data_IF_783835545968
#
_entry.id   IF_783835545968
#
_cell.length_a   1.000
_cell.length_b   1.000
_cell.length_c   1.000
_cell.angle_alpha   90.00
_cell.angle_beta   90.00
_cell.angle_gamma   90.00
#
_symmetry.space_group_name_H-M   'P 1'
#
loop_
_entity.id
_entity.type
_entity.pdbx_description
1 polymer ?
#
# COMPACT_ATOMS: atom_id res chain seq x y z
N UNK A 1 5.20 22.05 13.26
CA UNK A 1 5.98 21.71 12.75
C UNK A 1 4.90 20.23 12.10
N UNK A 2 4.83 19.77 11.37
CA UNK A 2 4.14 18.48 10.88
C UNK A 2 4.93 16.86 11.12
N UNK A 3 4.20 16.40 12.02
CA UNK A 3 4.98 15.27 12.63
C UNK A 3 4.92 14.10 11.65
N UNK A 4 5.75 13.15 11.11
CA UNK A 4 5.78 12.62 10.32
C UNK A 4 6.16 11.31 10.84
N UNK A 5 5.34 9.88 10.02
CA UNK A 5 5.50 8.65 10.05
C UNK A 5 5.75 7.88 8.97
N UNK A 6 6.50 7.26 8.64
CA UNK A 6 6.93 6.28 7.01
C UNK A 6 5.95 4.96 8.18
N UNK A 7 5.15 4.29 7.12
CA UNK A 7 4.36 2.84 7.42
C UNK A 7 4.93 2.32 6.27
N UNK A 8 6.03 0.93 6.55
CA UNK A 8 5.97 0.21 5.11
C UNK A 8 5.92 -1.40 5.37
N UNK A 9 6.15 -2.12 5.21
CA UNK A 9 5.97 -3.61 5.04
C UNK A 9 5.89 -4.25 3.46
N UNK A 10 6.30 -5.09 3.11
CA UNK A 10 6.00 -6.17 2.36
C UNK A 10 4.56 -6.05 1.75
N UNK A 11 3.97 -6.53 0.69
CA UNK A 11 3.00 -6.97 -0.08
C UNK A 11 2.43 -7.44 1.08
N UNK A 12 0.65 -7.00 0.96
CA UNK A 12 -0.22 -8.33 1.50
C UNK A 12 0.35 -7.68 3.65
N UNK A 13 0.70 -7.34 3.92
CA UNK A 13 1.63 -6.93 5.51
C UNK A 13 0.45 -6.49 5.60
N UNK A 14 -0.47 -5.68 5.20
CA UNK A 14 -1.64 -5.10 6.07
C UNK A 14 -1.54 -3.42 6.00
N UNK A 15 -0.90 -3.08 5.48
CA UNK A 15 -0.40 -1.54 5.80
C UNK A 15 -1.87 -0.53 5.57
N UNK A 16 -2.28 -0.75 4.16
CA UNK A 16 -4.08 -0.30 4.12
C UNK A 16 -5.06 -0.45 5.28
N UNK A 17 -4.60 -1.32 5.78
CA UNK A 17 -5.45 -1.80 6.97
C UNK A 17 -5.15 -1.40 8.01
N UNK A 18 -3.70 -0.86 8.50
CA UNK A 18 -3.53 0.25 9.37
C UNK A 18 -3.29 1.34 9.33
N UNK A 19 -3.42 2.05 8.32
CA UNK A 19 -4.09 3.12 7.80
C UNK A 19 -5.68 3.43 8.41
N UNK A 20 -6.25 2.73 7.71
CA UNK A 20 -7.89 2.99 7.63
C UNK A 20 -7.81 2.72 9.45
N UNK A 21 -7.29 2.20 10.43
CA UNK A 21 -7.37 1.93 11.65
C UNK A 21 -7.26 3.31 12.30
N UNK A 22 -5.96 3.78 11.82
CA UNK A 22 -5.60 5.08 12.50
C UNK A 22 -6.09 6.63 12.20
N UNK A 23 -6.52 6.20 10.79
CA UNK A 23 -7.52 7.65 10.43
C UNK A 23 -8.80 7.75 11.24
N UNK A 24 -9.40 6.28 11.83
CA UNK A 24 -10.79 5.92 11.90
C UNK A 24 -10.58 6.72 13.65
N UNK A 25 -9.16 6.49 14.30
CA UNK A 25 -9.21 6.40 15.36
C UNK A 25 -8.30 7.81 15.91
N UNK A 26 -8.13 8.78 14.69
CA UNK A 26 -7.72 10.33 15.00
C UNK A 26 -7.98 10.99 15.56
N UNK A 27 -7.67 12.03 16.59
CA UNK A 27 -7.98 12.89 17.20
C UNK A 27 -9.28 14.31 16.26
N UNK A 28 -10.21 14.50 16.43
CA UNK A 28 -11.28 15.31 16.20
C UNK A 28 -10.79 16.59 15.79
N UNK A 29 -9.75 17.10 16.63
CA UNK A 29 -9.04 18.58 16.46
C UNK A 29 -7.47 18.12 16.15
N UNK A 30 -7.57 17.36 15.33
CA UNK A 30 -6.14 16.91 14.50
C UNK A 30 -6.27 16.81 13.35
N UNK A 31 -5.99 17.81 11.96
CA UNK A 31 -5.69 17.47 10.66
C UNK A 31 -4.73 16.62 10.37
N UNK A 32 -4.97 15.67 9.53
CA UNK A 32 -4.02 14.45 9.24
C UNK A 32 -4.10 14.79 7.60
N UNK A 33 -2.89 14.39 7.29
CA UNK A 33 -2.59 14.28 5.69
C UNK A 33 -2.24 12.37 5.55
N UNK A 34 -2.29 12.05 4.61
CA UNK A 34 -1.80 11.02 4.25
C UNK A 34 -0.89 10.79 2.53
N UNK A 35 -0.22 10.67 2.30
CA UNK A 35 0.63 10.17 1.32
C UNK A 35 0.92 8.94 0.77
N UNK A 36 0.23 8.09 -0.17
CA UNK A 36 0.21 6.88 -0.40
C UNK A 36 0.85 7.03 -1.96
N UNK A 37 1.56 5.95 -1.95
CA UNK A 37 2.22 5.33 -3.15
C UNK A 37 1.80 3.79 -3.59
N UNK A 38 1.50 3.89 -4.69
CA UNK A 38 1.14 2.17 -4.70
C UNK A 38 2.19 1.50 -6.33
N UNK A 39 1.80 0.58 -6.12
CA UNK A 39 2.83 -0.10 -7.75
C UNK A 39 2.60 0.15 -8.77
N UNK A 40 0.96 -0.26 -8.37
CA UNK A 40 -0.23 -0.06 -9.72
C UNK A 40 -0.65 1.60 -9.94
N UNK A 41 -0.91 1.32 -11.06
CA UNK A 41 -1.54 2.88 -12.11
C UNK A 41 -3.18 3.25 -11.52
N UNK A 42 -3.48 2.40 -10.41
CA UNK A 42 -5.11 3.10 -10.98
C UNK A 42 -5.78 3.13 -9.22
N UNK A 43 -4.62 3.42 -8.31
CA UNK A 43 -4.88 4.06 -7.28
C UNK A 43 -6.07 3.35 -6.78
N UNK A 44 -5.87 2.11 -6.17
CA UNK A 44 -6.85 1.37 -5.05
C UNK A 44 -7.18 2.04 -3.84
N UNK A 45 -6.09 1.81 -3.14
CA UNK A 45 -5.66 2.23 -1.99
C UNK A 45 -5.81 3.56 -1.86
N UNK A 46 -5.55 4.63 -2.32
CA UNK A 46 -6.36 5.73 -2.36
C UNK A 46 -7.66 5.68 -2.06
N UNK A 47 -8.68 5.02 -2.99
CA UNK A 47 -9.94 5.14 -3.08
C UNK A 47 -10.34 4.59 -1.84
N UNK A 48 -9.58 3.26 -0.84
CA UNK A 48 -9.90 3.12 -0.42
C UNK A 48 -9.76 3.75 0.85
N UNK A 49 -8.97 4.29 1.15
CA UNK A 49 -9.23 5.67 2.59
C UNK A 49 -9.46 6.86 1.97
N UNK A 50 -10.03 7.16 0.83
CA UNK A 50 -11.59 8.37 0.60
C UNK A 50 -12.06 8.52 1.68
N UNK A 51 -12.80 9.57 2.04
CA UNK A 51 -13.58 9.64 3.18
C UNK A 51 -13.27 9.29 4.63
N UNK A 52 -11.82 9.38 4.64
CA UNK A 52 -11.40 8.79 5.83
C UNK A 52 -11.22 10.31 6.76
N UNK A 53 -11.61 11.12 6.41
CA UNK A 53 -11.65 12.57 7.22
C UNK A 53 -9.96 12.79 7.32
N UNK A 54 -8.94 12.78 6.29
CA UNK A 54 -7.78 13.10 6.08
C UNK A 54 -7.68 14.01 4.89
N UNK A 55 -6.34 14.52 4.93
CA UNK A 55 -6.25 15.28 3.03
C UNK A 55 -5.66 13.68 2.66
N UNK A 56 -5.09 12.98 1.62
CA UNK A 56 -5.48 12.30 0.86
C UNK A 56 -4.84 12.61 -0.08
N UNK A 57 -3.14 12.17 -0.39
CA UNK A 57 -2.55 12.65 -1.96
C UNK A 57 -1.91 11.00 -2.40
N UNK A 58 -2.17 10.85 -3.70
CA UNK A 58 -1.57 9.70 -4.39
C UNK A 58 -0.61 9.78 -4.95
N UNK A 59 0.16 9.47 -5.52
CA UNK A 59 1.52 9.51 -6.54
C UNK A 59 1.09 7.97 -7.17
N UNK A 60 0.33 8.08 -8.16
CA UNK A 60 0.44 6.95 -9.33
C UNK A 60 1.90 6.28 -9.67
N UNK A 61 1.75 5.36 -10.41
CA UNK A 61 3.30 4.47 -11.28
C UNK A 61 4.63 4.65 -10.53
N UNK A 62 5.04 3.62 -10.42
CA UNK A 62 6.67 3.66 -9.97
C UNK A 62 6.77 3.63 -8.48
N UNK A 63 8.16 3.54 -7.93
CA UNK A 63 8.36 3.05 -6.81
C UNK A 63 8.74 5.07 -6.52
N UNK A 64 7.94 4.88 -5.04
CA UNK A 64 8.42 6.62 -4.73
C UNK A 64 9.99 6.40 -4.50
N UNK A 65 10.51 5.33 -4.34
CA UNK A 65 12.20 5.29 -4.29
C UNK A 65 12.79 5.50 -5.45
N UNK A 66 12.53 5.60 -6.70
CA UNK A 66 13.18 5.65 -7.76
C UNK A 66 13.48 6.98 -8.06
N UNK A 67 14.97 7.35 -8.47
CA UNK A 67 16.07 7.62 -9.21
C UNK A 67 15.64 9.41 -9.08
N UNK A 68 14.65 9.64 -8.97
CA UNK A 68 14.61 11.65 -9.43
C UNK A 68 13.10 12.06 -8.53
N UNK A 69 13.12 11.55 -6.90
CA UNK A 69 11.66 11.68 -6.47
C UNK A 69 11.34 13.54 -6.65
N UNK A 70 11.02 13.78 -7.81
CA UNK A 70 10.31 14.63 -7.80
C UNK A 70 8.24 14.74 -7.76
N UNK A 71 8.46 13.53 -8.03
CA UNK A 71 6.77 13.53 -8.04
C UNK A 71 6.01 13.46 -6.66
N UNK A 72 7.25 12.73 -5.52
CA UNK A 72 7.03 12.56 -4.36
C UNK A 72 7.22 14.13 -3.62
N UNK A 73 8.00 15.08 -3.91
CA UNK A 73 8.73 16.06 -3.41
C UNK A 73 7.31 17.18 -3.46
N UNK A 74 7.06 17.09 -4.75
CA UNK A 74 6.03 17.78 -5.33
C UNK A 74 4.55 17.89 -4.31
N UNK A 75 4.17 16.27 -4.46
CA UNK A 75 2.88 15.47 -3.23
C UNK A 75 3.24 16.22 -1.71
N UNK A 76 4.30 16.18 -1.28
CA UNK A 76 4.84 16.25 0.21
C UNK A 76 4.96 17.37 0.19
N UNK A 77 4.76 19.01 -0.70
CA UNK A 77 5.49 20.38 -0.70
C UNK A 77 3.81 20.58 -0.48
N UNK A 78 3.02 19.67 -1.59
CA UNK A 78 1.21 20.53 -1.40
C UNK A 78 0.78 20.11 0.02
N UNK A 79 0.99 18.50 0.36
CA UNK A 79 0.49 18.23 2.14
C UNK A 79 0.60 19.10 3.08
N UNK A 80 2.35 19.57 2.85
CA UNK A 80 2.85 20.36 4.07
C UNK A 80 2.21 21.67 3.87
N UNK A 81 1.91 22.79 2.43
CA UNK A 81 1.34 23.67 2.51
C UNK A 81 -0.08 23.71 3.53
N UNK A 82 -1.02 23.05 3.69
CA UNK A 82 -2.04 22.78 3.77
C UNK A 82 -1.69 22.83 5.91
N UNK A 83 -0.61 22.49 6.53
CA UNK A 83 0.08 22.25 7.42
C UNK A 83 -0.61 21.04 8.66
N UNK A 84 -0.80 20.02 8.11
CA UNK A 84 -1.26 19.29 8.83
C UNK A 84 -0.83 18.93 10.29
N UNK A 85 -1.14 18.52 11.03
CA UNK A 85 -0.89 17.99 12.68
C UNK A 85 0.17 16.81 12.15
N UNK A 86 -0.57 16.07 11.52
CA UNK A 86 0.38 14.56 11.11
C UNK A 86 0.37 14.64 9.55
N UNK A 87 1.71 13.46 9.43
CA UNK A 87 1.47 13.03 7.43
C UNK A 87 1.88 11.77 7.95
N UNK A 88 1.00 10.82 7.51
CA UNK A 88 1.56 9.42 7.45
C UNK A 88 2.00 9.12 5.74
N UNK A 89 3.05 8.05 5.57
CA UNK A 89 3.61 8.20 4.46
C UNK A 89 3.85 6.94 3.95
N UNK A 90 2.69 6.04 3.69
CA UNK A 90 2.73 4.43 2.86
C UNK A 90 3.47 4.53 1.67
N UNK A 91 4.76 4.22 1.69
CA UNK A 91 5.57 3.70 0.22
C UNK A 91 4.39 2.35 -0.47
N UNK A 92 5.21 2.14 -1.65
CA UNK A 92 4.48 0.54 -2.24
C UNK A 92 4.91 -0.52 -1.20
N UNK A 93 4.19 -1.85 -1.58
CA UNK A 93 5.12 -2.95 -0.72
C UNK A 93 6.01 -3.36 -1.05
N UNK A 94 6.94 -3.00 -2.25
CA UNK A 94 7.97 -3.05 -2.92
C UNK A 94 9.00 -2.24 -3.25
N UNK A 95 9.00 -1.16 -2.31
CA UNK A 95 9.69 0.23 -2.31
C UNK A 95 11.05 -0.37 -0.83
N UNK A 96 12.14 0.70 -1.34
CA UNK A 96 13.02 0.48 -0.12
C UNK A 96 13.15 1.93 0.32
N UNK A 97 12.96 1.83 1.31
CA UNK A 97 12.86 2.86 2.36
C UNK A 97 13.57 4.53 2.68
N UNK A 98 14.90 3.91 1.90
CA UNK A 98 16.50 4.26 2.41
C UNK A 98 16.32 5.56 1.27
N UNK A 99 15.96 6.02 0.53
CA UNK A 99 16.03 7.10 -0.45
C UNK A 99 14.69 7.84 0.27
N UNK A 100 13.33 7.68 0.85
CA UNK A 100 12.15 8.36 1.58
C UNK A 100 13.01 8.92 2.90
N UNK A 101 13.80 7.76 3.40
CA UNK A 101 14.45 8.60 4.78
C UNK A 101 15.26 9.30 4.71
N UNK A 102 16.01 9.28 3.33
CA UNK A 102 17.46 10.28 3.48
C UNK A 102 16.60 12.07 2.89
N UNK A 103 15.45 11.74 2.17
CA UNK A 103 14.77 12.90 2.11
C UNK A 103 14.35 13.64 3.21
N UNK A 104 13.56 12.68 3.90
CA UNK A 104 12.38 13.39 4.99
C UNK A 104 13.50 13.75 6.28
N UNK A 105 15.13 13.05 5.77
CA UNK A 105 15.80 14.06 7.01
C UNK A 105 16.81 15.20 6.29
N UNK A 106 16.47 15.47 5.33
CA UNK A 106 17.08 16.34 4.33
C UNK A 106 17.27 17.95 4.94
N UNK A 107 18.52 18.60 5.14
CA UNK A 107 18.13 19.45 5.34
C UNK A 107 16.99 21.01 4.94
N UNK A 108 16.45 20.66 3.93
CA UNK A 108 15.23 21.24 3.13
C UNK A 108 13.84 20.71 4.05
N UNK A 109 13.90 20.00 4.55
CA UNK A 109 12.59 19.44 5.48
C UNK A 109 12.77 20.06 6.95
N UNK A 110 13.84 19.85 7.91
CA UNK A 110 14.10 20.26 8.79
C UNK A 110 13.21 21.26 9.83
N UNK A 111 13.05 21.91 9.03
CA UNK A 111 12.23 23.51 9.56
C UNK A 111 10.47 23.09 10.23
N UNK A 112 10.26 21.91 8.69
CA UNK A 112 8.44 22.03 8.50
C UNK A 112 8.22 20.79 8.90
N UNK A 113 9.06 19.60 9.24
CA UNK A 113 8.32 18.10 9.84
C UNK A 113 9.84 17.61 10.75
N UNK A 114 8.79 17.15 11.71
CA UNK A 114 9.50 16.09 12.85
C UNK A 114 9.33 14.69 12.09
N UNK A 115 10.67 14.04 11.70
CA UNK A 115 10.52 12.31 11.28
C UNK A 115 10.68 11.80 12.48
N UNK A 116 9.43 11.33 13.29
CA UNK A 116 8.91 9.93 13.71
C UNK A 116 9.43 8.53 13.80
N UNK A 117 9.06 7.67 14.57
CA UNK A 117 9.76 6.37 13.97
C UNK A 117 9.19 5.97 12.84
N UNK A 118 9.75 5.03 12.43
CA UNK A 118 9.28 4.17 11.05
C UNK A 118 8.78 2.58 11.52
N UNK A 119 7.12 2.97 10.85
CA UNK A 119 6.50 1.44 11.91
C UNK A 119 6.76 0.29 10.33
N UNK A 120 7.36 -0.98 10.29
CA UNK A 120 6.95 -2.17 9.33
C UNK A 120 6.46 -3.10 10.15
N UNK A 121 5.03 -3.04 9.16
CA UNK A 121 4.38 -4.51 9.34
C UNK A 121 5.06 -5.77 8.41
N UNK A 122 4.72 -6.74 9.64
CA UNK A 122 5.61 -7.63 9.07
C UNK A 122 4.21 -8.84 9.38
N UNK A 123 3.70 -9.87 8.65
CA UNK A 123 3.50 -11.03 8.80
C UNK A 123 3.78 -12.16 8.67
N UNK A 124 3.92 -13.27 10.23
CA UNK A 124 4.58 -13.94 10.18
C UNK A 124 4.43 -15.10 9.55
N UNK A 125 3.63 -15.54 8.67
CA UNK A 125 3.13 -16.29 7.71
C UNK A 125 4.16 -16.28 6.38
N UNK A 126 4.24 -14.80 6.13
CA UNK A 126 5.36 -14.77 5.49
C UNK A 126 7.09 -15.17 5.83
N UNK A 127 7.46 -15.20 6.47
CA UNK A 127 8.71 -16.08 7.43
C UNK A 127 8.63 -17.38 6.57
N UNK A 128 7.25 -18.30 6.10
CA UNK A 128 7.53 -19.42 6.03
C UNK A 128 8.07 -19.30 4.14
N UNK A 129 7.75 -18.55 3.53
CA UNK A 129 8.14 -18.53 1.75
C UNK A 129 9.88 -17.80 1.80
N UNK A 130 10.74 -19.09 1.77
CA UNK A 130 12.20 -18.60 1.54
C UNK A 130 12.11 -17.55 -0.31
N UNK A 131 11.48 -17.13 -0.81
CA UNK A 131 11.82 -16.67 -1.99
C UNK A 131 11.10 -15.00 -1.08
N UNK A 132 10.08 -14.81 -0.54
CA UNK A 132 9.69 -13.55 0.36
C UNK A 132 10.97 -13.38 1.40
N UNK A 133 11.43 -14.11 2.00
CA UNK A 133 12.73 -13.87 3.05
C UNK A 133 13.73 -13.27 2.11
N UNK A 134 14.22 -13.79 1.15
CA UNK A 134 15.23 -13.63 0.29
C UNK A 134 14.93 -12.27 -0.42
N UNK A 135 14.14 -11.58 -0.54
CA UNK A 135 13.41 -10.81 -1.78
C UNK A 135 14.13 -9.25 -0.96
N UNK A 136 14.72 -8.68 -1.60
CA UNK A 136 15.78 -7.25 -0.72
C UNK A 136 14.50 -6.60 -0.11
N UNK A 137 13.58 -5.99 -1.08
CA UNK A 137 12.58 -5.23 -0.78
C UNK A 137 12.34 -5.20 0.97
N UNK A 138 11.77 -6.79 1.07
CA UNK A 138 11.49 -7.25 2.69
C UNK A 138 12.35 -7.04 3.64
N UNK A 139 13.79 -6.98 3.10
CA UNK A 139 14.81 -7.23 4.48
C UNK A 139 15.18 -5.68 4.34
N UNK A 140 15.23 -4.70 3.30
CA UNK A 140 15.33 -3.41 3.62
C UNK A 140 14.03 -1.96 4.27
N UNK A 141 12.83 -3.08 4.08
CA UNK A 141 11.86 -2.49 4.96
C UNK A 141 12.13 -3.05 6.32
N UNK A 142 12.51 -4.11 6.64
CA UNK A 142 12.79 -4.42 7.99
C UNK A 142 13.90 -3.89 8.63
N UNK A 143 14.78 -3.90 8.18
CA UNK A 143 16.14 -2.90 8.46
C UNK A 143 15.67 -1.49 8.72
N UNK A 144 14.71 -1.33 8.32
CA UNK A 144 14.70 0.31 8.27
C UNK A 144 13.75 0.65 9.21
N UNK A 145 12.88 -0.28 9.76
CA UNK A 145 12.16 -0.14 10.86
C UNK A 145 12.69 0.14 12.46
N UNK A 146 11.87 1.14 12.93
CA UNK A 146 11.97 1.89 13.88
C UNK A 146 11.12 0.41 15.34
N UNK A 147 9.91 0.26 14.91
CA UNK A 147 9.24 -0.06 15.49
C UNK A 147 8.58 -1.26 14.47
N UNK A 148 8.56 -2.95 14.56
CA UNK A 148 7.93 -4.05 13.70
C UNK A 148 6.98 -4.45 14.36
N UNK A 149 5.38 -4.19 13.64
CA UNK A 149 4.28 -4.59 14.26
C UNK A 149 4.06 -6.21 13.22
N UNK A 150 3.79 -6.64 14.35
CA UNK A 150 3.69 -8.43 13.56
C UNK A 150 2.03 -8.56 13.41
N UNK A 151 1.37 -7.87 11.76
CA UNK A 151 -0.09 -8.12 12.01
C UNK A 151 -0.84 -9.12 11.62
N UNK A 152 -1.55 -9.52 11.63
CA UNK A 152 -2.59 -10.41 11.20
C UNK A 152 -2.31 -12.21 12.18
N UNK A 153 -1.92 -11.40 13.56
CA UNK A 153 -1.84 -12.93 14.65
C UNK A 153 -3.26 -13.34 14.74
N UNK A 154 -3.68 -13.06 14.29
CA UNK A 154 -5.54 -14.14 14.43
C UNK A 154 -5.67 -15.03 13.21
N UNK A 155 -4.12 -14.90 12.29
CA UNK A 155 -4.25 -15.95 11.37
C UNK A 155 -2.89 -16.96 11.35
N UNK A 156 -2.14 -16.57 12.45
CA UNK A 156 -0.69 -17.26 12.66
C UNK A 156 -1.05 -18.65 13.00
N UNK A 157 -0.32 -19.76 12.78
CA UNK A 157 -0.41 -20.83 13.06
C UNK A 157 0.60 -20.89 14.04
N UNK A 158 0.89 -22.26 14.93
CA UNK A 158 1.76 -22.42 15.86
C UNK A 158 3.72 -22.12 15.09
N UNK A 159 3.19 -23.06 14.21
CA UNK A 159 4.33 -22.79 13.14
C UNK A 159 4.86 -21.56 13.13
N UNK A 160 4.08 -20.71 12.57
CA UNK A 160 4.05 -19.32 12.64
C UNK A 160 4.98 -18.42 13.55
N UNK A 161 4.51 -19.00 14.83
CA UNK A 161 5.03 -18.32 15.92
C UNK A 161 6.43 -18.89 15.80
N UNK A 162 7.05 -19.87 15.80
CA UNK A 162 7.90 -20.80 16.62
C UNK A 162 9.02 -20.08 14.86
N UNK A 163 8.93 -19.32 13.84
CA UNK A 163 9.76 -19.10 12.89
C UNK A 163 9.64 -17.26 13.60
N UNK A 164 8.90 -16.78 13.81
CA UNK A 164 9.01 -15.42 14.12
C UNK A 164 9.65 -15.17 15.50
N UNK A 165 9.78 -16.00 16.50
CA UNK A 165 10.33 -16.55 17.50
C UNK A 165 12.05 -16.67 17.09
N UNK A 166 12.29 -17.44 16.45
CA UNK A 166 13.88 -17.72 15.40
C UNK A 166 14.12 -16.33 14.84
N UNK A 167 13.51 -15.73 13.97
CA UNK A 167 13.73 -14.58 12.80
C UNK A 167 14.24 -13.50 14.50
N UNK A 168 13.05 -13.22 15.54
CA UNK A 168 13.47 -12.43 16.37
C UNK A 168 14.96 -12.65 17.44
N UNK A 169 14.87 -13.39 17.26
CA UNK A 169 16.35 -14.03 18.17
C UNK A 169 17.30 -13.23 17.28
N UNK A 170 17.47 -13.63 15.59
CA UNK A 170 18.24 -13.39 15.13
C UNK A 170 18.59 -12.35 14.42
N UNK A 171 17.22 -11.14 14.07
CA UNK A 171 17.09 -9.93 13.18
C UNK A 171 16.79 -9.05 14.14
N UNK A 172 16.32 -9.32 14.81
CA UNK A 172 15.28 -8.33 15.59
C UNK A 172 16.19 -7.11 16.45
N UNK A 173 17.06 -6.95 17.23
CA UNK A 173 18.23 -6.30 17.27
C UNK A 173 17.79 -5.35 18.32
N UNK A 174 16.99 -5.94 19.20
CA UNK A 174 16.22 -5.14 20.54
C UNK A 174 15.52 -3.79 20.23
N UNK A 175 14.92 -3.73 18.41
CA UNK A 175 13.47 -2.96 18.81
C UNK A 175 12.32 -3.61 19.06
N UNK A 176 11.61 -2.74 19.35
CA UNK A 176 10.04 -2.60 19.91
C UNK A 176 9.40 -3.86 18.50
N UNK A 177 8.89 -4.64 19.27
CA UNK A 177 7.65 -5.94 18.34
C UNK A 177 6.65 -5.69 19.15
N UNK A 178 5.61 -5.84 18.05
CA UNK A 178 4.00 -5.76 18.70
C UNK A 178 3.38 -6.83 18.10
N UNK A 179 2.81 -7.61 18.62
CA UNK A 179 2.20 -8.16 17.84
C UNK A 179 0.41 -7.80 17.76
N UNK A 180 -0.74 -7.75 16.54
CA UNK A 180 -1.81 -7.36 16.51
C UNK A 180 -2.41 -8.17 15.44
N UNK A 181 -3.66 -7.66 15.52
CA UNK A 181 -4.49 -7.61 14.17
C UNK A 181 -5.40 -6.62 13.91
N UNK A 182 -5.73 -6.76 12.20
CA UNK A 182 -6.34 -5.68 11.45
C UNK A 182 -5.42 -4.15 11.51
N UNK A 183 -4.60 -4.38 12.01
CA UNK A 183 -3.55 -3.55 11.96
C UNK A 183 -4.15 -2.66 13.34
N UNK A 184 -4.51 -2.97 14.27
CA UNK A 184 -5.18 -2.05 15.22
C UNK A 184 -3.96 -1.80 16.39
N UNK A 185 -3.52 -0.77 16.09
CA UNK A 185 -2.22 -0.39 16.75
C UNK A 185 -2.28 1.25 18.11
N UNK A 186 -1.76 0.98 19.46
CA UNK A 186 -2.22 2.35 20.10
C UNK A 186 -1.93 3.25 19.24
N UNK A 187 -2.49 4.73 19.16
CA UNK A 187 -2.01 5.84 18.47
C UNK A 187 -0.51 6.22 19.44
N UNK A 188 -0.47 6.21 20.83
CA UNK A 188 0.84 6.62 21.11
C UNK A 188 2.27 6.52 20.57
N UNK A 189 2.10 4.84 19.87
CA UNK A 189 3.41 4.51 19.03
C UNK A 189 3.53 5.45 17.77
N UNK A 190 2.88 6.15 17.66
CA UNK A 190 3.13 7.21 16.12
C UNK A 190 3.77 8.58 16.88
N UNK A 191 3.99 8.88 18.14
CA UNK A 191 4.78 10.05 18.83
C UNK A 191 6.30 9.11 18.97
N UNK A 192 6.26 7.96 19.04
CA UNK A 192 7.54 7.41 19.42
C UNK A 192 8.49 8.41 18.61
N UNK A 193 9.75 8.60 19.12
CA UNK A 193 11.03 9.21 18.32
C UNK A 193 11.90 8.59 17.03
N UNK A 194 12.02 8.96 16.23
CA UNK A 194 12.97 8.23 15.15
C UNK A 194 13.88 7.49 16.21
N UNK A 195 14.16 6.59 16.02
CA UNK A 195 15.93 5.54 16.44
C UNK A 195 17.18 6.57 15.56
N UNK A 196 17.89 5.79 16.27
CA UNK A 196 19.32 6.45 15.79
C UNK A 196 19.12 5.84 13.76
N UNK A 197 20.50 6.76 13.48
CA UNK A 197 19.93 6.59 11.74
C UNK A 197 21.48 5.42 12.13
N UNK A 198 20.72 4.59 11.34
CA UNK A 198 20.85 3.03 11.40
C UNK A 198 21.89 2.66 9.72
N UNK A 199 23.14 2.20 9.23
CA UNK A 199 23.08 2.39 7.88
C UNK A 199 21.97 1.76 7.39
N UNK A 200 21.43 1.51 6.10
CA UNK A 200 20.33 1.19 5.68
C UNK A 200 20.91 0.73 4.42
N UNK A 201 21.13 -0.75 4.00
CA UNK A 201 21.66 -1.36 2.70
C UNK A 201 21.20 -0.52 1.38
N UNK A 202 22.15 -0.61 0.40
CA UNK A 202 22.21 0.43 -0.53
C UNK A 202 21.86 -1.02 -1.65
N UNK A 203 20.08 -0.98 -2.57
CA UNK A 203 19.68 -1.49 -3.34
C UNK A 203 20.49 -1.70 -4.24
N UNK A 204 20.58 -3.45 -4.33
CA UNK A 204 21.87 -3.96 -5.19
C UNK A 204 20.77 -3.66 -7.12
N UNK A 205 19.70 -3.80 -7.19
CA UNK A 205 19.27 -3.25 -7.98
C UNK A 205 18.31 -2.94 -8.23
N UNK A 206 19.06 -1.61 -9.33
CA UNK A 206 18.37 -0.13 -9.64
C UNK A 206 18.11 -1.07 -10.31
N UNK A 207 16.72 -1.59 -11.12
CA UNK A 207 15.91 -1.10 -12.39
C UNK A 207 15.98 -0.07 -12.89
N UNK A 208 16.58 0.40 -14.13
CA UNK A 208 16.29 1.87 -14.55
C UNK A 208 15.01 1.97 -14.23
N UNK A 209 14.01 2.61 -14.04
CA UNK A 209 12.56 3.18 -13.91
C UNK A 209 12.26 3.45 -15.32
N UNK A 210 11.53 2.19 -16.09
CA UNK A 210 10.92 2.52 -17.12
C UNK A 210 10.48 4.09 -17.07
N UNK A 211 11.20 4.99 -18.44
CA UNK A 211 10.68 5.88 -18.24
C UNK A 211 9.17 6.28 -18.46
N UNK A 212 8.52 6.96 -17.51
CA UNK A 212 6.85 6.85 -17.56
C UNK A 212 6.57 7.79 -19.47
N UNK A 213 6.18 6.68 -19.93
CA UNK A 213 5.72 7.51 -21.02
C UNK A 213 4.34 8.51 -20.85
N UNK A 214 4.76 9.56 -20.68
CA UNK A 214 3.56 10.75 -20.42
C UNK A 214 2.96 10.76 -18.85
N UNK A 215 3.17 11.93 -18.36
CA UNK A 215 2.85 12.12 -16.83
C UNK A 215 1.28 11.92 -17.20
N UNK A 216 0.78 10.94 -16.19
CA UNK A 216 -0.98 10.42 -16.41
C UNK A 216 -1.40 11.83 -15.46
N UNK A 217 -1.79 12.39 -16.54
CA UNK A 217 -2.84 13.44 -15.95
C UNK A 217 -4.18 12.54 -15.56
N UNK A 218 -4.74 13.13 -14.29
CA UNK A 218 -5.86 12.55 -14.01
C UNK A 218 -6.68 11.65 -15.14
N UNK A 219 -6.60 10.31 -15.28
CA UNK A 219 -7.50 9.57 -16.08
C UNK A 219 -8.86 10.12 -16.05
N UNK A 220 -9.14 10.85 -16.50
CA UNK A 220 -10.85 10.90 -17.41
C UNK A 220 -11.09 10.11 -18.33
N UNK A 221 -12.10 9.63 -17.97
CA UNK A 221 -12.74 8.33 -18.92
C UNK A 221 -13.56 8.89 -19.72
N UNK A 222 -13.08 9.87 -20.73
CA UNK A 222 -13.78 10.94 -21.68
C UNK A 222 -13.85 9.85 -23.31
N UNK A 223 -14.16 8.43 -22.70
CA UNK A 223 -14.40 7.68 -24.20
C UNK A 223 -15.37 6.25 -24.32
N UNK A 224 -15.86 6.45 -24.84
CA UNK A 224 -17.29 5.40 -25.29
C UNK A 224 -16.94 3.87 -24.87
N UNK A 225 -15.64 3.93 -24.30
CA UNK A 225 -14.94 2.53 -24.03
C UNK A 225 -15.47 2.10 -22.75
N UNK A 226 -15.73 3.24 -21.77
CA UNK A 226 -16.43 3.19 -20.28
C UNK A 226 -15.46 2.45 -19.33
N UNK A 227 -14.22 1.90 -19.86
CA UNK A 227 -13.12 1.50 -19.07
C UNK A 227 -12.08 1.43 -19.69
N UNK A 228 -11.28 1.46 -18.82
CA UNK A 228 -9.27 1.71 -19.28
C UNK A 228 -8.82 0.45 -18.64
N UNK A 229 -7.55 0.18 -19.06
CA UNK A 229 -6.54 -0.70 -18.61
C UNK A 229 -5.14 0.04 -18.72
N UNK A 230 -4.33 -0.08 -17.62
CA UNK A 230 -2.99 0.42 -16.71
C UNK A 230 -2.17 -1.44 -16.44
N UNK A 231 -0.82 -0.87 -17.03
CA UNK A 231 -0.04 -2.37 -16.82
C UNK A 231 1.43 -1.56 -16.12
N UNK A 232 1.95 -2.11 -15.50
CA UNK A 232 2.87 -2.13 -14.50
C UNK A 232 4.19 -3.48 -14.30
N UNK A 233 5.10 -3.18 -14.50
CA UNK A 233 6.37 -4.22 -14.28
C UNK A 233 7.82 -3.79 -13.75
N UNK A 234 8.16 -4.39 -12.74
CA UNK A 234 8.86 -3.99 -11.58
C UNK A 234 9.42 -4.71 -10.48
N UNK A 235 10.85 -4.85 -10.05
CA UNK A 235 11.11 -5.42 -8.78
C UNK A 235 10.29 -7.31 -8.78
N UNK A 236 10.68 -7.56 -10.07
CA UNK A 236 9.86 -9.54 -10.33
C UNK A 236 8.29 -9.43 -10.61
N UNK A 237 7.86 -8.07 -10.54
CA UNK A 237 6.05 -8.32 -10.59
C UNK A 237 5.55 -7.42 -11.65
N UNK A 238 4.22 -8.25 -11.92
CA UNK A 238 3.86 -7.64 -13.14
C UNK A 238 2.19 -7.04 -12.23
N UNK A 239 1.97 -5.96 -12.74
CA UNK A 239 0.23 -5.30 -12.06
C UNK A 239 0.01 -4.99 -13.48
N UNK A 240 -1.59 -5.60 -13.30
CA UNK A 240 -2.68 -4.91 -13.55
C UNK A 240 -3.94 -4.38 -13.41
N UNK A 241 -4.39 -3.48 -13.72
CA UNK A 241 -4.99 -2.58 -13.04
C UNK A 241 -6.65 -2.17 -14.23
N UNK A 242 -7.86 -2.42 -13.83
CA UNK A 242 -8.69 -1.88 -14.43
C UNK A 242 -9.55 -0.34 -13.87
N UNK A 243 -9.68 0.26 -14.39
CA UNK A 243 -10.55 1.13 -14.35
C UNK A 243 -11.96 1.48 -14.99
N UNK A 244 -13.10 1.68 -14.06
CA UNK A 244 -14.34 1.86 -14.72
C UNK A 244 -15.04 2.67 -14.44
N UNK A 245 -16.31 3.66 -15.10
CA UNK A 245 -17.05 4.84 -14.82
C UNK A 245 -17.92 4.42 -13.82
N UNK A 246 -18.27 5.49 -12.88
CA UNK A 246 -19.40 5.54 -11.93
C UNK A 246 -20.55 4.49 -12.49
N UNK A 247 -21.01 4.60 -13.60
CA UNK A 247 -22.14 3.89 -14.41
C UNK A 247 -22.03 2.59 -14.57
N UNK A 248 -21.10 1.77 -14.65
CA UNK A 248 -20.84 0.18 -14.93
C UNK A 248 -20.73 -0.56 -13.63
N UNK A 249 -21.75 -1.01 -13.62
CA UNK A 249 -22.02 -1.89 -12.32
C UNK A 249 -21.24 -3.35 -12.48
N UNK A 250 -21.61 -4.25 -11.10
CA UNK A 250 -20.86 -5.72 -11.59
C UNK A 250 -21.79 -6.21 -10.82
N UNK A 251 -22.13 -7.81 -11.23
CA UNK A 251 -22.90 -8.77 -10.49
C UNK A 251 -21.78 -8.95 -9.32
N UNK A 252 -22.87 -8.61 -7.85
CA UNK A 252 -21.48 -9.18 -6.75
C UNK A 252 -21.06 -10.86 -7.00
N UNK A 253 -21.71 -11.75 -7.23
CA UNK A 253 -21.54 -13.16 -6.99
C UNK A 253 -20.66 -13.78 -7.99
N UNK A 254 -20.60 -13.10 -9.65
CA UNK A 254 -19.75 -13.35 -10.66
C UNK A 254 -18.47 -12.77 -10.60
N UNK A 255 -18.08 -11.26 -9.90
CA UNK A 255 -17.50 -10.92 -9.54
C UNK A 255 -16.19 -11.32 -8.51
N UNK A 256 -17.16 -11.75 -7.15
CA UNK A 256 -16.44 -12.30 -6.45
C UNK A 256 -15.99 -14.00 -7.00
N UNK A 257 -16.29 -14.05 -7.61
CA UNK A 257 -15.87 -16.30 -7.94
C UNK A 257 -14.69 -15.78 -9.21
N UNK A 258 -14.67 -14.60 -10.00
CA UNK A 258 -13.61 -13.95 -10.44
C UNK A 258 -12.33 -14.05 -9.79
N UNK A 259 -12.43 -12.90 -8.73
CA UNK A 259 -11.63 -12.99 -7.13
C UNK A 259 -10.95 -13.90 -7.09
N UNK A 260 -11.51 -15.06 -6.59
CA UNK A 260 -11.33 -16.42 -5.75
C UNK A 260 -10.41 -16.89 -6.90
N UNK A 261 -10.71 -17.06 -8.38
CA UNK A 261 -10.05 -17.96 -9.28
C UNK A 261 -9.54 -16.99 -10.16
N UNK A 262 -9.03 -15.54 -10.36
CA UNK A 262 -8.49 -15.18 -10.74
C UNK A 262 -6.90 -15.66 -10.35
N UNK A 263 -5.76 -15.40 -10.90
CA UNK A 263 -4.25 -15.73 -10.50
C UNK A 263 -4.15 -14.40 -10.29
N UNK A 264 -2.33 -14.57 -9.19
CA UNK A 264 -2.06 -13.15 -8.78
C UNK A 264 -1.75 -13.36 -7.00
N UNK A 265 -0.70 -12.76 -6.96
CA UNK A 265 -0.25 -12.48 -5.32
C UNK A 265 -1.39 -11.81 -4.71
N UNK A 266 -1.46 -10.65 -4.84
CA UNK A 266 -2.95 -10.04 -4.59
C UNK A 266 -3.44 -9.48 -5.62
N UNK A 267 -4.68 -9.22 -5.35
CA UNK A 267 -6.05 -8.71 -5.82
C UNK A 267 -6.57 -7.28 -4.60
N UNK A 268 -6.46 -6.51 -5.34
CA UNK A 268 -7.49 -4.91 -4.38
C UNK A 268 -8.22 -4.46 -5.79
N UNK A 269 -9.64 -3.74 -4.99
CA UNK A 269 -10.35 -3.68 -5.77
C UNK A 269 -11.00 -2.32 -4.78
N UNK A 270 -12.15 -1.64 -5.30
CA UNK A 270 -13.15 -1.09 -4.95
C UNK A 270 -14.36 -0.99 -6.20
N UNK A 271 -15.43 -1.48 -6.31
CA UNK A 271 -15.90 -1.87 -7.38
C UNK A 271 -17.82 -1.68 -7.30
N UNK A 272 -18.50 -0.97 -7.74
CA UNK A 272 -19.79 -0.60 -8.53
C UNK A 272 -20.64 -2.27 -8.40
N UNK A 273 -21.43 -2.18 -7.39
CA UNK A 273 -22.43 -3.56 -7.06
C UNK A 273 -23.81 -2.71 -7.00
N UNK A 274 -24.74 -3.37 -7.34
CA UNK A 274 -26.04 -2.92 -6.91
C UNK A 274 -27.04 -2.19 -5.66
N UNK A 275 -26.13 -2.88 -4.48
CA UNK A 275 -26.14 -2.50 -3.28
C UNK A 275 -25.07 -1.29 -2.91
N UNK A 276 -24.21 -0.74 -4.01
CA UNK A 276 -23.33 0.16 -3.52
C UNK A 276 -22.09 -0.14 -4.21
N UNK A 277 -21.33 -0.39 -3.10
CA UNK A 277 -19.53 -0.45 -3.45
C UNK A 277 -19.33 -1.85 -2.28
N UNK A 278 -18.17 -2.42 -3.39
CA UNK A 278 -17.60 -3.98 -2.73
C UNK A 278 -16.43 -3.57 -2.49
N UNK A 279 -15.53 -3.61 -1.68
CA UNK A 279 -14.39 -3.35 -1.11
C UNK A 279 -13.67 -4.81 -1.45
N UNK A 280 -12.63 -4.82 -2.15
CA UNK A 280 -12.06 -6.59 -1.99
C UNK A 280 -10.75 -6.27 -2.09
N UNK A 281 -9.81 -7.51 -1.19
CA UNK A 281 -8.91 -7.41 -0.47
C UNK A 281 -7.91 -8.88 -0.30
N UNK A 282 -7.76 -8.87 -1.20
CA UNK A 282 -6.91 -10.55 -1.87
C UNK A 282 -5.43 -10.75 -1.35
N UNK A 283 -4.65 -11.40 -0.59
CA UNK A 283 -3.49 -11.82 -0.34
C UNK A 283 -3.26 -13.57 -0.50
N UNK A 284 -2.48 -14.08 -1.88
CA UNK A 284 -3.03 -15.18 -1.30
C UNK A 284 -4.53 -15.73 -1.54
N UNK A 285 -4.76 -16.90 -0.39
CA UNK A 285 -5.87 -17.44 0.02
C UNK A 285 -7.02 -16.60 0.49
N UNK A 286 -6.08 -15.11 1.13
CA UNK A 286 -6.81 -14.82 2.36
C UNK A 286 -7.58 -13.87 1.84
N UNK A 287 -8.98 -13.65 1.83
CA UNK A 287 -10.22 -12.83 0.97
C UNK A 287 -10.65 -12.05 1.84
N UNK A 288 -10.85 -10.83 2.20
CA UNK A 288 -11.10 -9.72 2.62
C UNK A 288 -12.39 -9.04 1.92
N UNK A 289 -13.76 -8.87 2.27
CA UNK A 289 -14.85 -7.97 1.69
C UNK A 289 -15.24 -7.12 2.57
N UNK A 290 -15.67 -5.83 2.08
CA UNK A 290 -16.56 -5.03 3.09
C UNK A 290 -17.95 -4.44 1.87
N UNK A 291 -18.89 -4.18 2.29
CA UNK A 291 -20.08 -3.64 1.53
C UNK A 291 -20.29 -2.27 1.99
N UNK A 292 -20.21 -1.19 1.21
CA UNK A 292 -21.25 -0.22 1.71
C UNK A 292 -22.44 0.16 0.67
N UNK A 293 -23.35 1.19 1.43
CA UNK A 293 -24.20 1.30 0.24
C UNK A 293 -23.82 2.79 -0.32
N UNK A 294 -23.17 3.04 -0.30
CA UNK A 294 -22.71 4.32 -0.86
C UNK A 294 -21.89 3.71 -2.57
N UNK A 295 -22.60 4.20 -3.82
CA UNK A 295 -21.41 3.68 -4.94
C UNK A 295 -20.48 4.42 -4.54
N UNK A 296 -19.17 4.05 -5.56
CA UNK A 296 -17.88 4.56 -5.25
C UNK A 296 -17.78 5.46 -6.32
N UNK A 297 -16.83 6.81 -6.65
CA UNK A 297 -16.89 7.50 -7.70
C UNK A 297 -16.80 7.18 -9.21
N UNK A 298 -15.95 6.25 -8.84
CA UNK A 298 -15.32 5.04 -10.29
C UNK A 298 -15.27 3.76 -9.99
N UNK A 299 -15.34 2.94 -10.66
CA UNK A 299 -14.69 1.19 -10.20
C UNK A 299 -13.05 0.92 -10.38
N UNK A 300 -12.36 0.67 -9.37
CA UNK A 300 -11.38 0.24 -9.91
C UNK A 300 -10.59 -1.07 -9.24
N UNK A 301 -9.86 -2.34 -9.97
CA UNK A 301 -9.56 -3.23 -9.47
C UNK A 301 -7.96 -3.77 -9.90
N UNK A 302 -7.31 -4.18 -9.29
CA UNK A 302 -6.37 -4.36 -9.70
C UNK A 302 -5.38 -5.88 -8.85
N UNK A 303 -4.93 -6.55 -10.04
CA UNK A 303 -3.77 -7.76 -9.56
C UNK A 303 -2.40 -7.40 -9.47
N UNK A 304 -1.50 -8.04 -8.71
CA UNK A 304 -0.08 -7.87 -8.61
C UNK A 304 0.24 -9.45 -9.09
N UNK A 305 1.19 -9.99 -9.48
CA UNK A 305 1.20 -11.40 -9.86
C UNK A 305 2.99 -10.95 -9.86
N UNK A 306 3.90 -12.03 -9.02
CA UNK A 306 5.18 -12.78 -9.99
C UNK A 306 5.26 -13.23 -10.90
N UNK A 307 4.24 -13.99 -11.19
CA UNK A 307 4.34 -15.13 -12.81
C UNK A 307 3.76 -13.81 -13.63
N UNK A 308 4.07 -14.18 -14.98
CA UNK A 308 3.20 -13.53 -16.07
C UNK A 308 1.78 -14.06 -16.14
N UNK A 309 0.86 -13.67 -15.59
CA UNK A 309 -0.54 -13.52 -15.77
C UNK A 309 -1.15 -13.56 -17.48
N UNK A 310 -2.24 -14.00 -17.68
CA UNK A 310 -3.04 -13.72 -18.84
C UNK A 310 -3.68 -12.57 -19.17
N UNK A 311 -3.02 -11.58 -18.84
CA UNK A 311 -3.99 -10.36 -18.49
C UNK A 311 -5.13 -9.87 -19.92
N UNK A 312 -5.22 -10.59 -21.05
CA UNK A 312 -6.19 -10.86 -21.62
C UNK A 312 -7.25 -11.75 -21.27
N UNK A 313 -7.34 -12.54 -20.63
CA UNK A 313 -8.37 -13.77 -20.30
C UNK A 313 -8.88 -12.89 -19.58
N UNK A 314 -8.07 -12.77 -18.13
CA UNK A 314 -8.73 -11.88 -16.91
C UNK A 314 -10.04 -11.02 -17.49
N UNK A 315 -9.07 -9.97 -18.24
CA UNK A 315 -10.09 -8.53 -18.73
C UNK A 315 -11.43 -9.58 -19.36
N UNK A 316 -11.30 -10.72 -19.95
CA UNK A 316 -12.44 -10.85 -20.68
C UNK A 316 -13.46 -11.50 -19.81
N UNK A 317 -12.60 -11.99 -18.61
CA UNK A 317 -13.85 -12.49 -17.58
C UNK A 317 -14.17 -11.46 -16.85
N UNK A 318 -13.52 -10.56 -16.53
CA UNK A 318 -14.08 -9.39 -15.55
C UNK A 318 -15.03 -8.93 -16.37
N UNK A 319 -15.27 -8.38 -17.27
CA UNK A 319 -15.85 -7.85 -18.57
C UNK A 319 -17.54 -8.57 -18.30
N UNK A 320 -17.39 -10.08 -18.38
CA UNK A 320 -18.27 -10.73 -18.18
C UNK A 320 -19.49 -10.34 -16.75
N UNK A 321 -18.48 -10.12 -15.98
CA UNK A 321 -18.81 -10.03 -14.52
C UNK A 321 -19.76 -8.43 -14.15
N UNK A 322 -20.17 -7.84 -15.78
CA UNK A 322 -20.97 -6.60 -15.42
C UNK A 322 -22.23 -6.60 -15.66
N UNK A 323 -23.17 -5.96 -14.95
CA UNK A 323 -24.52 -6.46 -15.11
C UNK A 323 -24.77 -5.45 -16.26
N UNK A 324 -25.46 -5.66 -17.34
CA UNK A 324 -26.25 -5.74 -18.89
C UNK A 324 -27.32 -4.49 -18.53
#
# INVERSE_FOLDING_TARGET
MTRVNLITGFLGSGKTTLLCHLLAAKPANEQWAVLVNEFGEIGVDGALLADRGAILKEIPGGCMCCVNGLPMQIGLNRLLQNKPDRLLIEPTGLGHPRQLLQLLSSPTYYAWLQLNATLTLLDARQLADPWVVANENFRDQLAAADIIIGNKQDRWQPEDHQRLADWQRDALDQRPFIATEFGQIPLALLDTPRGQPRELPVPQHHHPAAVPTSGVAVMRLDHPARWRRALNQGQDYSACGWLFDAETQFDRAALLEWVRQAPGDRIKGVMHIEAGSLTINRQGDDLQIETRSQPPADSRIEIIDSQQADWNRLQSALLKCRLR
#
